data_IF_685075872755
#
_entry.id   IF_685075872755
#
_cell.length_a   1.000
_cell.length_b   1.000
_cell.length_c   1.000
_cell.angle_alpha   90.00
_cell.angle_beta   90.00
_cell.angle_gamma   90.00
#
_symmetry.space_group_name_H-M   'P 1'
#
loop_
_entity.id
_entity.type
_entity.pdbx_description
1 polymer ?
#
# COMPACT_ATOMS: atom_id res chain seq x y z
N UNK A 1 62.57 -6.73 -13.77
CA UNK A 1 62.36 -5.89 -12.99
C UNK A 1 60.81 -5.17 -13.41
N UNK A 2 59.71 -5.39 -13.07
CA UNK A 2 58.91 -4.45 -13.34
C UNK A 2 57.88 -3.44 -12.17
N UNK A 3 58.54 -1.95 -12.84
CA UNK A 3 57.72 -1.39 -11.35
C UNK A 3 57.42 -0.96 -11.39
N UNK A 4 56.20 -1.49 -9.83
CA UNK A 4 55.09 -1.55 -9.79
C UNK A 4 54.41 0.35 -10.01
N UNK A 5 53.79 1.11 -10.89
CA UNK A 5 53.58 2.24 -10.60
C UNK A 5 52.59 2.14 -10.40
N UNK A 6 52.03 2.53 -8.82
CA UNK A 6 50.61 2.71 -8.35
C UNK A 6 49.72 3.80 -9.05
N UNK A 7 48.58 3.57 -9.86
CA UNK A 7 47.39 4.13 -9.90
C UNK A 7 47.16 5.57 -9.13
N UNK A 8 47.29 6.62 -9.83
CA UNK A 8 46.35 7.75 -8.92
C UNK A 8 45.10 7.87 -9.05
N UNK A 9 44.45 7.83 -7.68
CA UNK A 9 43.39 7.98 -7.58
C UNK A 9 42.47 9.35 -8.72
N UNK A 10 42.02 9.03 -9.94
CA UNK A 10 41.58 9.90 -10.91
C UNK A 10 40.16 9.95 -9.87
N UNK A 11 39.59 11.24 -9.45
CA UNK A 11 38.64 11.83 -8.87
C UNK A 11 36.91 11.71 -9.84
N UNK A 12 37.53 11.40 -11.23
CA UNK A 12 36.12 10.99 -12.32
C UNK A 12 35.78 10.19 -12.48
N UNK A 13 36.09 9.04 -11.19
CA UNK A 13 35.29 7.61 -11.74
C UNK A 13 33.88 7.92 -10.57
N UNK A 14 33.20 6.98 -11.46
CA UNK A 14 31.18 6.81 -10.97
C UNK A 14 31.85 6.37 -9.82
N UNK A 15 31.34 7.18 -8.61
CA UNK A 15 30.93 6.80 -7.29
C UNK A 15 30.00 5.88 -6.50
N UNK A 16 30.19 4.49 -6.72
CA UNK A 16 29.32 3.38 -6.80
C UNK A 16 29.23 3.50 -4.60
N UNK A 17 27.63 4.09 -4.34
CA UNK A 17 27.83 3.95 -3.18
C UNK A 17 27.00 2.45 -3.06
N UNK A 18 27.38 1.62 -2.02
CA UNK A 18 27.06 0.51 -1.46
C UNK A 18 25.37 0.23 -1.57
N UNK A 19 24.87 -0.04 -2.78
CA UNK A 19 23.35 -0.18 -2.53
C UNK A 19 22.75 -1.49 -1.89
N UNK A 20 21.87 -0.96 -0.93
CA UNK A 20 21.83 -2.00 0.22
C UNK A 20 20.66 -2.54 -0.72
N UNK A 21 20.78 -3.67 -1.18
CA UNK A 21 20.20 -4.95 -1.72
C UNK A 21 19.91 -6.42 -0.67
N UNK A 22 18.61 -6.42 -0.60
CA UNK A 22 18.08 -7.51 -0.21
C UNK A 22 17.47 -8.29 -1.03
N UNK A 23 18.00 -9.42 -1.09
CA UNK A 23 17.18 -10.75 -2.41
C UNK A 23 17.19 -10.33 -3.55
N UNK A 24 17.69 -9.45 -4.58
CA UNK A 24 17.60 -8.82 -5.91
C UNK A 24 16.20 -7.78 -5.83
N UNK A 25 15.41 -7.12 -4.85
CA UNK A 25 14.92 -6.58 -4.83
C UNK A 25 15.68 -4.91 -4.51
N UNK A 26 15.88 -3.93 -5.39
CA UNK A 26 16.30 -2.59 -4.89
C UNK A 26 14.84 -2.09 -4.37
N UNK A 27 15.16 -0.91 -3.60
CA UNK A 27 13.92 -0.17 -3.53
C UNK A 27 13.25 0.42 -4.16
N UNK A 28 14.26 0.96 -5.65
CA UNK A 28 14.17 1.28 -6.61
C UNK A 28 12.64 0.80 -7.60
N UNK A 29 12.66 -0.90 -7.75
CA UNK A 29 12.28 -1.91 -7.93
C UNK A 29 10.81 -1.46 -7.37
N UNK A 30 10.59 -1.77 -6.21
CA UNK A 30 9.66 -1.60 -5.44
C UNK A 30 8.62 -0.50 -6.07
N UNK A 31 9.06 1.00 -6.33
CA UNK A 31 8.35 2.19 -6.18
C UNK A 31 7.58 1.62 -8.02
N UNK A 32 8.47 0.67 -8.50
CA UNK A 32 8.14 0.62 -9.85
C UNK A 32 6.48 -0.29 -10.14
N UNK A 33 6.47 -1.16 -9.13
CA UNK A 33 5.86 -2.33 -8.70
C UNK A 33 4.48 -2.38 -7.70
N UNK A 34 4.50 -0.84 -7.23
CA UNK A 34 3.44 -0.38 -6.16
C UNK A 34 2.36 -0.23 -7.13
N UNK A 35 2.14 1.01 -8.06
CA UNK A 35 0.97 1.00 -8.58
C UNK A 35 0.13 -0.55 -9.57
N UNK A 36 0.81 -1.33 -9.26
CA UNK A 36 0.30 -2.95 -9.73
C UNK A 36 -0.27 -3.20 -8.38
N UNK A 37 -0.18 -3.52 -7.75
CA UNK A 37 0.40 -3.81 -6.01
C UNK A 37 -1.09 -3.51 -5.56
N UNK A 38 -1.07 -1.95 -5.35
CA UNK A 38 -2.10 -1.21 -4.69
C UNK A 38 -3.99 -1.52 -6.08
N UNK A 39 -3.59 -1.61 -7.50
CA UNK A 39 -4.35 -2.06 -8.45
C UNK A 39 -4.91 -3.64 -7.94
N UNK A 40 -4.29 -4.25 -7.62
CA UNK A 40 -4.65 -5.86 -7.27
C UNK A 40 -5.05 -5.79 -6.22
N UNK A 41 -4.37 -5.30 -5.14
CA UNK A 41 -4.71 -5.31 -3.88
C UNK A 41 -6.30 -4.73 -3.76
N UNK A 42 -6.75 -3.79 -4.12
CA UNK A 42 -8.08 -3.14 -4.40
C UNK A 42 -9.49 -4.39 -4.99
N UNK A 43 -8.56 -4.42 -6.44
CA UNK A 43 -9.65 -5.40 -6.52
C UNK A 43 -9.84 -6.27 -5.76
N UNK A 44 -8.98 -7.60 -5.20
CA UNK A 44 -8.88 -8.22 -4.56
C UNK A 44 -9.82 -8.03 -3.16
N UNK A 45 -9.67 -6.84 -2.65
CA UNK A 45 -10.22 -6.72 -1.36
C UNK A 45 -11.84 -5.98 -2.05
N UNK A 46 -12.15 -5.70 -3.06
CA UNK A 46 -13.51 -5.59 -3.06
C UNK A 46 -14.16 -7.02 -3.59
N UNK A 47 -13.49 -7.91 -4.40
CA UNK A 47 -13.78 -9.35 -4.67
C UNK A 47 -14.49 -9.94 -3.19
N UNK A 48 -13.49 -9.62 -2.33
CA UNK A 48 -13.03 -10.40 -0.83
C UNK A 48 -14.56 -10.01 -0.25
N UNK A 49 -14.86 -8.65 -0.34
CA UNK A 49 -16.13 -8.43 0.66
C UNK A 49 -17.40 -8.40 -0.12
N UNK A 50 -17.57 -8.60 -1.59
CA UNK A 50 -18.39 -8.94 -2.39
C UNK A 50 -18.64 -10.37 -1.97
N UNK A 51 -17.74 -11.53 -1.89
CA UNK A 51 -18.13 -12.66 -1.81
C UNK A 51 -18.33 -12.98 -0.26
N UNK A 52 -17.72 -12.14 0.62
CA UNK A 52 -18.30 -12.24 2.29
C UNK A 52 -19.34 -11.67 2.12
N UNK A 53 -20.06 -10.62 1.62
CA UNK A 53 -21.14 -10.08 1.53
C UNK A 53 -22.74 -11.44 2.28
N UNK A 54 -22.57 -12.70 2.24
CA UNK A 54 -23.45 -13.63 2.68
C UNK A 54 -22.62 -13.93 4.49
N UNK A 55 -22.33 -13.26 4.90
CA UNK A 55 -21.53 -13.03 6.19
C UNK A 55 -22.11 -11.98 7.29
N UNK A 56 -23.08 -12.78 8.34
CA UNK A 56 -23.93 -11.62 8.85
C UNK A 56 -22.79 -10.41 9.66
N UNK A 57 -21.18 -10.98 9.58
CA UNK A 57 -20.48 -10.10 10.64
C UNK A 57 -19.49 -8.81 9.38
N UNK A 58 -19.64 -8.90 8.20
CA UNK A 58 -19.32 -7.85 7.29
C UNK A 58 -20.39 -7.11 6.82
N UNK A 59 -21.51 -7.33 6.96
CA UNK A 59 -22.89 -6.15 6.73
C UNK A 59 -22.77 -5.49 7.90
N UNK A 60 -22.72 -5.94 9.14
CA UNK A 60 -22.82 -4.50 10.49
C UNK A 60 -21.49 -3.95 10.44
N UNK A 61 -20.49 -4.51 10.05
CA UNK A 61 -19.03 -3.50 10.14
C UNK A 61 -18.73 -2.91 9.37
N UNK A 62 -18.82 -2.87 7.74
CA UNK A 62 -18.81 -2.32 6.94
C UNK A 62 -19.80 -1.61 6.33
N UNK A 63 -21.07 -2.00 5.88
CA UNK A 63 -22.69 -1.30 5.13
C UNK A 63 -22.95 -0.51 6.25
N UNK A 64 -23.15 -1.01 7.94
CA UNK A 64 -23.70 -0.03 8.69
C UNK A 64 -22.86 1.57 8.73
N UNK A 65 -21.82 1.47 8.51
CA UNK A 65 -20.68 2.72 8.90
C UNK A 65 -21.07 3.49 7.68
N UNK A 66 -21.44 3.10 6.79
CA UNK A 66 -21.97 4.56 5.37
C UNK A 66 -23.00 5.30 5.65
N UNK A 67 -22.41 6.78 6.71
CA UNK A 67 -23.67 7.66 6.84
C UNK A 67 -24.74 8.52 6.01
N UNK A 68 -24.26 7.95 4.80
CA UNK A 68 -24.77 8.91 3.49
C UNK A 68 -26.20 9.13 3.33
N UNK A 69 -26.90 7.66 4.05
CA UNK A 69 -28.27 7.48 3.85
C UNK A 69 -28.76 8.26 4.62
N UNK A 70 -28.10 8.61 6.02
CA UNK A 70 -28.82 9.52 7.67
C UNK A 70 -28.32 11.07 7.59
N UNK A 71 -29.09 11.65 7.22
CA UNK A 71 -28.75 13.53 7.42
C UNK A 71 -28.13 13.55 8.80
N UNK A 72 -27.22 13.97 8.97
CA UNK A 72 -26.43 14.65 10.13
C UNK A 72 -27.11 15.23 11.08
N UNK A 73 -28.23 15.65 10.93
CA UNK A 73 -29.23 16.85 11.31
C UNK A 73 -30.57 15.60 12.65
N UNK A 74 -29.97 15.06 12.67
CA UNK A 74 -30.83 14.19 13.94
C UNK A 74 -29.94 13.40 15.13
N UNK A 75 -28.95 13.94 15.17
CA UNK A 75 -28.17 13.55 16.16
C UNK A 75 -28.50 13.76 17.83
N UNK A 76 -29.51 14.43 17.97
CA UNK A 76 -30.44 15.51 19.52
C UNK A 76 -31.19 14.31 20.12
N UNK A 77 -32.03 13.50 18.86
CA UNK A 77 -32.85 12.86 19.66
C UNK A 77 -32.80 11.08 19.69
N UNK A 78 -33.09 11.06 20.46
CA UNK A 78 -32.83 9.45 21.24
C UNK A 78 -32.63 8.37 20.01
N UNK A 79 -31.96 7.59 20.57
CA UNK A 79 -31.18 6.39 19.96
C UNK A 79 -32.23 5.21 20.15
N UNK A 80 -32.48 4.59 18.77
CA UNK A 80 -32.48 3.46 17.81
C UNK A 80 -32.77 3.48 16.37
N UNK A 81 -32.57 2.05 15.90
CA UNK A 81 -32.23 2.07 15.00
C UNK A 81 -31.77 2.29 13.56
N UNK A 82 -30.40 1.58 13.52
CA UNK A 82 -29.56 1.59 11.96
C UNK A 82 -31.17 1.24 10.53
N UNK A 83 -30.80 2.71 9.98
CA UNK A 83 -31.50 2.70 9.01
C UNK A 83 -30.91 1.35 7.76
N UNK A 84 -31.39 0.40 7.74
CA UNK A 84 -31.10 -0.69 6.54
C UNK A 84 -30.82 -0.72 4.99
#
# INVERSE_FOLDING_TARGET
>A
MYSSVSPIPSGYGPRYGAQPHFLKMTPEKFGRWAPSLVAWGATAGVAAIFLLSGLPRMKRDVLQKVPCKCPARRWLLHQRDPCF
#
